data_IF_698302711227
#
_entry.id   IF_698302711227
#
_cell.length_a   1.000
_cell.length_b   1.000
_cell.length_c   1.000
_cell.angle_alpha   90.00
_cell.angle_beta   90.00
_cell.angle_gamma   90.00
#
_symmetry.space_group_name_H-M   'P 1'
#
loop_
_entity.id
_entity.type
_entity.pdbx_description
1 polymer ?
#
# COMPACT_ATOMS: atom_id res chain seq x y z
N UNK A 1 -1.24 -20.40 5.28
CA UNK A 1 -0.23 -20.23 6.09
C UNK A 1 -0.37 -18.69 6.67
N UNK A 2 -1.28 -18.35 7.67
CA UNK A 2 -1.24 -17.03 8.68
C UNK A 2 -0.28 -16.97 8.84
N UNK A 3 0.91 -15.90 8.79
CA UNK A 3 1.94 -15.30 9.11
C UNK A 3 2.01 -14.80 10.65
N UNK A 4 2.13 -15.35 11.29
CA UNK A 4 2.34 -15.18 13.06
C UNK A 4 3.23 -13.74 13.30
N UNK A 5 2.60 -12.70 14.00
CA UNK A 5 2.82 -11.35 14.63
C UNK A 5 4.64 -11.60 14.81
N UNK A 6 5.57 -12.90 15.26
CA UNK A 6 7.06 -12.84 15.00
C UNK A 6 7.43 -13.02 13.66
N UNK A 7 6.71 -13.30 13.12
CA UNK A 7 7.24 -13.19 11.14
C UNK A 7 7.12 -12.37 10.72
N UNK A 8 6.28 -11.42 11.06
CA UNK A 8 6.07 -9.98 10.53
C UNK A 8 6.12 -8.28 11.40
N UNK A 9 6.56 -7.73 10.78
CA UNK A 9 6.97 -5.88 11.34
C UNK A 9 5.63 -5.88 11.68
N UNK A 10 4.59 -5.85 11.16
CA UNK A 10 3.20 -5.32 10.38
C UNK A 10 2.17 -5.93 9.65
N UNK A 11 1.05 -6.30 10.37
CA UNK A 11 0.17 -6.77 9.55
C UNK A 11 -1.24 -5.33 9.54
N UNK A 12 -2.08 -5.37 8.43
CA UNK A 12 -2.70 -4.48 8.25
C UNK A 12 -4.27 -6.23 7.05
N UNK A 13 -5.67 -5.93 7.45
CA UNK A 13 -6.65 -6.63 6.73
C UNK A 13 -7.36 -5.67 6.59
N UNK A 14 -7.50 -5.85 5.16
CA UNK A 14 -9.07 -4.67 5.10
C UNK A 14 -10.22 -5.90 4.34
N UNK A 15 -11.16 -5.29 4.45
CA UNK A 15 -12.33 -6.34 3.57
C UNK A 15 -13.21 -5.23 3.75
N UNK A 16 -13.19 -5.01 1.58
CA UNK A 16 -13.89 -4.02 0.85
C UNK A 16 -13.39 -2.20 1.47
N UNK A 17 -12.35 -2.55 1.73
CA UNK A 17 -11.53 -1.32 2.14
C UNK A 17 -11.85 -0.94 3.41
N UNK A 18 -12.36 -1.24 4.10
CA UNK A 18 -12.47 -1.14 6.14
C UNK A 18 -11.67 -2.40 6.51
N UNK A 19 -10.86 -1.86 7.36
CA UNK A 19 -9.79 -2.24 8.24
C UNK A 19 -10.63 -3.16 9.54
N UNK A 20 -10.24 -4.30 9.27
CA UNK A 20 -10.61 -5.13 10.26
C UNK A 20 -9.52 -5.88 10.85
N UNK A 21 -8.34 -5.72 10.72
CA UNK A 21 -7.42 -6.07 11.77
C UNK A 21 -5.86 -5.33 11.27
N UNK A 22 -5.58 -4.38 12.67
CA UNK A 22 -4.39 -4.02 12.75
C UNK A 22 -3.33 -4.39 13.20
N UNK A 23 -1.77 -4.31 12.79
CA UNK A 23 -1.10 -4.89 13.93
C UNK A 23 0.56 -4.08 13.27
N UNK A 24 1.16 -3.02 14.29
CA UNK A 24 2.22 -2.81 13.89
C UNK A 24 3.40 -3.07 15.17
N UNK A 25 4.72 -3.72 15.10
CA UNK A 25 5.47 -3.71 16.29
C UNK A 25 5.99 -2.57 17.07
N UNK A 26 5.98 -2.54 18.09
CA UNK A 26 6.18 -1.57 19.16
C UNK A 26 7.94 -0.84 18.82
N UNK A 27 8.97 -1.90 17.86
CA UNK A 27 9.89 -1.40 17.71
C UNK A 27 9.62 -0.25 16.12
N UNK A 28 8.94 -0.74 15.66
CA UNK A 28 8.57 -0.30 14.39
C UNK A 28 8.08 0.83 14.55
N UNK A 29 7.34 1.35 15.38
CA UNK A 29 6.58 2.68 16.08
C UNK A 29 7.28 3.78 16.69
N UNK A 30 8.36 2.98 17.63
CA UNK A 30 9.09 3.99 18.22
C UNK A 30 10.20 4.45 17.64
N UNK A 31 10.81 3.76 15.56
CA UNK A 31 11.31 4.24 14.89
C UNK A 31 10.52 5.40 13.95
N UNK A 32 9.42 5.81 14.32
CA UNK A 32 8.93 6.27 13.25
C UNK A 32 7.85 6.07 12.30
N UNK A 33 7.93 4.91 11.83
CA UNK A 33 7.45 3.92 10.84
C UNK A 33 6.01 3.89 11.26
N UNK A 34 5.34 4.78 10.06
CA UNK A 34 3.82 4.66 10.02
C UNK A 34 3.15 3.69 8.83
N UNK A 35 2.67 2.67 9.34
CA UNK A 35 1.92 1.72 8.69
C UNK A 35 0.61 1.80 9.07
N UNK A 36 -0.57 1.99 8.19
CA UNK A 36 -1.83 1.53 8.27
C UNK A 36 -2.88 1.94 7.39
N UNK A 37 -4.26 1.81 7.22
CA UNK A 37 -5.24 2.03 6.48
C UNK A 37 -4.85 3.96 5.57
N UNK A 38 -5.38 3.93 4.71
CA UNK A 38 -5.21 5.65 4.15
C UNK A 38 -6.31 6.56 4.66
N UNK A 39 -6.95 5.90 4.98
CA UNK A 39 -7.98 6.90 5.97
C UNK A 39 -7.83 7.40 7.47
N UNK A 40 -6.65 6.62 7.87
CA UNK A 40 -6.15 6.84 8.75
C UNK A 40 -4.86 7.65 8.71
N UNK A 41 -4.26 7.37 7.51
CA UNK A 41 -3.32 8.39 6.98
C UNK A 41 -3.82 9.37 7.11
N UNK A 42 -4.99 9.59 6.40
CA UNK A 42 -5.46 11.50 5.90
C UNK A 42 -5.62 11.97 7.01
N UNK A 43 -6.21 10.80 7.99
CA UNK A 43 -6.75 11.98 9.55
C UNK A 43 -5.71 12.34 10.13
N UNK A 44 -4.04 11.37 10.57
CA UNK A 44 -3.33 11.64 11.59
C UNK A 44 -2.14 12.30 11.02
N UNK A 45 -1.87 11.88 9.89
CA UNK A 45 -0.82 12.32 8.68
C UNK A 45 -0.95 13.09 7.69
N UNK A 46 -1.72 14.13 7.59
CA UNK A 46 -2.30 14.62 6.50
C UNK A 46 -0.92 15.77 5.66
N UNK A 47 -0.12 16.01 6.25
CA UNK A 47 0.96 17.09 5.14
C UNK A 47 1.69 15.72 4.57
N UNK A 48 2.27 14.39 5.19
CA UNK A 48 2.52 13.52 4.20
C UNK A 48 2.04 12.95 2.98
N UNK A 49 0.52 12.78 3.49
CA UNK A 49 -0.27 12.12 2.78
C UNK A 49 -0.74 13.58 1.33
N UNK A 50 -0.37 14.61 1.50
CA UNK A 50 -0.90 15.86 0.86
C UNK A 50 0.29 15.86 -0.15
N UNK A 51 1.65 15.35 0.31
CA UNK A 51 3.05 15.62 -0.01
C UNK A 51 3.13 14.48 -1.66
N UNK A 52 2.69 13.68 -1.42
CA UNK A 52 3.09 12.46 -2.09
C UNK A 52 2.00 11.36 -2.81
N UNK A 53 0.75 11.19 -2.00
CA UNK A 53 -0.69 11.27 -2.74
C UNK A 53 -0.83 11.35 -4.18
N UNK A 54 -0.90 10.82 -5.02
CA UNK A 54 -1.53 11.12 -6.43
C UNK A 54 -0.67 12.19 -7.34
N UNK A 55 0.72 12.42 -6.55
CA UNK A 55 1.74 14.12 -7.28
C UNK A 55 2.59 13.56 -7.74
N UNK A 56 3.74 12.25 -7.36
CA UNK A 56 4.65 12.22 -8.50
C UNK A 56 4.41 10.37 -9.09
N UNK A 57 3.85 9.52 -8.15
CA UNK A 57 3.58 8.34 -8.99
C UNK A 57 2.09 8.50 -9.76
N UNK A 58 1.35 8.01 -9.91
CA UNK A 58 0.38 8.18 -10.31
C UNK A 58 -0.57 9.01 -10.78
N UNK A 59 -0.95 9.75 -11.63
CA UNK A 59 -1.66 10.93 -11.52
C UNK A 59 -3.14 11.13 -12.41
N UNK A 60 -3.85 11.67 -11.63
CA UNK A 60 -5.28 11.28 -12.20
C UNK A 60 -5.70 11.77 -13.46
N UNK A 61 -5.00 12.48 -14.52
CA UNK A 61 -4.72 12.73 -15.70
C UNK A 61 -4.45 11.65 -16.63
N UNK A 62 -3.99 10.56 -15.97
CA UNK A 62 -2.66 9.36 -16.47
C UNK A 62 -4.28 8.81 -17.55
N UNK A 63 -5.39 9.22 -17.19
CA UNK A 63 -6.35 8.18 -18.10
C UNK A 63 -7.81 8.12 -17.45
N UNK A 64 -8.72 7.39 -17.93
CA UNK A 64 -10.30 7.08 -16.90
C UNK A 64 -10.47 6.63 -16.03
N UNK A 65 -9.72 5.61 -15.66
CA UNK A 65 -9.53 4.76 -15.12
C UNK A 65 -8.68 5.38 -13.57
N UNK A 66 -7.50 6.23 -13.87
CA UNK A 66 -6.72 7.44 -12.96
C UNK A 66 -7.80 7.78 -12.64
N UNK A 67 -8.39 8.96 -12.70
CA UNK A 67 -9.26 10.07 -12.74
C UNK A 67 -10.86 9.24 -11.99
N UNK A 68 -10.49 7.97 -12.43
CA UNK A 68 -12.17 7.50 -11.79
C UNK A 68 -11.66 6.75 -9.85
N UNK A 69 -10.40 6.33 -10.46
CA UNK A 69 -9.45 6.06 -8.57
C UNK A 69 -9.66 7.26 -8.10
N UNK A 70 -8.93 8.36 -8.45
CA UNK A 70 -9.04 9.69 -8.23
C UNK A 70 -10.20 10.43 -7.15
N UNK A 71 -11.18 9.75 -7.97
CA UNK A 71 -12.71 10.49 -7.66
C UNK A 71 -13.61 9.55 -6.49
N UNK A 72 -12.91 8.19 -6.58
CA UNK A 72 -13.86 7.20 -5.29
C UNK A 72 -13.04 6.08 -4.45
N UNK A 73 -11.45 6.65 -4.73
CA UNK A 73 -10.54 5.82 -3.71
C UNK A 73 -11.56 5.68 -2.28
N UNK A 74 -11.20 4.66 -1.98
CA UNK A 74 -11.30 4.34 -0.76
C UNK A 74 -11.02 2.98 -0.01
N UNK A 75 -10.33 3.33 1.40
CA UNK A 75 -9.49 2.01 1.88
C UNK A 75 -7.99 2.46 0.90
N UNK A 76 -7.13 1.63 1.43
CA UNK A 76 -5.73 1.00 0.85
C UNK A 76 -4.93 0.99 2.24
N UNK A 77 -3.65 1.39 1.68
CA UNK A 77 -2.42 1.30 2.57
C UNK A 77 -1.34 2.53 2.04
N UNK A 78 -1.44 2.67 3.46
CA UNK A 78 -0.01 3.70 3.70
C UNK A 78 0.91 3.23 4.69
N UNK A 79 1.93 3.10 4.10
CA UNK A 79 3.12 2.57 4.45
C UNK A 79 4.34 4.27 4.77
N UNK A 80 4.86 4.64 5.62
CA UNK A 80 5.84 5.76 4.93
C UNK A 80 7.00 5.31 6.32
N UNK A 81 8.07 4.79 6.32
CA UNK A 81 9.79 4.88 6.41
C UNK A 81 10.66 5.74 6.19
N UNK A 82 10.98 6.74 8.03
CA UNK A 82 11.76 7.39 7.91
C UNK A 82 13.06 7.35 7.82
N UNK A 83 13.78 8.26 7.33
CA UNK A 83 15.14 8.59 7.13
C UNK A 83 15.78 7.77 7.53
N UNK A 84 16.74 6.85 6.97
CA UNK A 84 17.60 5.72 7.68
C UNK A 84 17.23 4.96 8.64
N UNK A 85 15.61 4.72 8.36
CA UNK A 85 15.05 3.49 9.35
C UNK A 85 15.30 2.34 8.64
N UNK A 86 15.42 0.84 8.86
CA UNK A 86 15.76 -0.65 8.34
C UNK A 86 14.66 -1.14 9.02
N UNK A 87 13.09 -1.50 8.33
CA UNK A 87 12.29 -1.97 8.61
C UNK A 87 12.51 -3.92 8.19
N UNK A 88 13.50 -4.36 9.26
CA UNK A 88 14.11 -5.71 8.60
C UNK A 88 12.99 -6.97 8.58
N UNK A 89 11.55 -6.51 9.57
CA UNK A 89 10.60 -7.49 9.13
C UNK A 89 10.17 -6.95 8.05
N UNK A 90 9.08 -8.21 7.53
CA UNK A 90 8.47 -7.55 6.55
C UNK A 90 7.25 -7.28 7.30
N UNK A 91 6.33 -6.25 6.40
CA UNK A 91 5.10 -5.97 6.51
C UNK A 91 4.40 -5.94 5.57
N UNK A 92 3.29 -6.30 6.08
CA UNK A 92 2.14 -7.31 5.03
C UNK A 92 0.69 -6.53 5.35
N UNK A 93 -0.03 -6.10 3.85
CA UNK A 93 -1.28 -6.00 3.92
C UNK A 93 -2.27 -7.01 2.81
N UNK A 94 -3.38 -6.85 3.31
CA UNK A 94 -4.25 -7.76 2.73
C UNK A 94 -6.17 -7.05 2.45
N UNK A 95 -5.83 -6.76 0.92
CA UNK A 95 -6.93 -6.27 0.66
C UNK A 95 -7.93 -7.36 0.67
N UNK A 96 -9.34 -7.76 0.89
CA UNK A 96 -10.15 -8.64 0.64
C UNK A 96 -11.31 -7.88 0.04
N UNK A 97 -12.03 -8.53 -0.95
CA UNK A 97 -13.08 -7.94 -1.87
C UNK A 97 -13.98 -9.00 -1.65
N UNK A 98 -15.19 -9.06 -1.20
CA UNK A 98 -16.42 -9.71 -0.97
C UNK A 98 -17.53 -9.37 -2.40
N UNK A 99 -17.51 -7.93 -2.47
CA UNK A 99 -18.27 -8.16 -3.82
C UNK A 99 -18.55 -6.59 -3.82
N UNK A 100 -19.27 -6.25 -5.51
CA UNK A 100 -19.21 -4.91 -5.73
C UNK A 100 -17.83 -4.46 -6.28
N UNK A 101 -17.94 -2.97 -6.08
CA UNK A 101 -16.90 -2.03 -6.70
C UNK A 101 -15.74 -1.34 -5.08
N UNK A 102 -13.96 -1.75 -5.29
CA UNK A 102 -13.69 -1.57 -4.47
C UNK A 102 -12.56 -0.54 -5.23
N UNK A 103 -12.00 0.49 -4.39
CA UNK A 103 -10.72 1.46 -4.76
C UNK A 103 -10.01 1.53 -4.13
N UNK A 104 -8.75 1.10 -3.86
CA UNK A 104 -8.09 0.89 -3.40
C UNK A 104 -6.91 1.75 -3.48
N UNK A 105 -6.03 2.50 -2.70
CA UNK A 105 -4.69 3.04 -2.94
C UNK A 105 -3.52 2.46 -2.49
N UNK A 106 -2.29 2.07 -2.48
CA UNK A 106 -1.58 1.79 -1.67
C UNK A 106 -0.12 2.65 -1.80
N UNK A 107 -0.11 3.80 -0.69
CA UNK A 107 1.24 4.51 -0.80
C UNK A 107 2.48 4.60 -0.29
N UNK A 108 3.34 3.85 -0.64
CA UNK A 108 4.59 3.59 -0.31
C UNK A 108 5.62 4.47 -0.01
N UNK A 109 6.01 5.10 1.18
CA UNK A 109 7.09 6.19 1.08
C UNK A 109 8.28 5.36 1.96
N UNK A 110 9.63 5.40 1.20
CA UNK A 110 10.22 5.16 1.87
C UNK A 110 11.95 6.82 1.74
N UNK A 111 12.03 7.29 2.98
CA UNK A 111 13.04 8.21 2.78
C UNK A 111 14.22 7.90 2.78
N UNK A 112 15.09 9.21 2.61
CA UNK A 112 16.47 8.97 2.74
C UNK A 112 17.20 7.94 3.38
N UNK A 113 17.57 6.41 2.81
CA UNK A 113 18.26 5.59 3.19
C UNK A 113 17.49 4.73 4.06
N UNK A 114 16.59 4.72 3.94
CA UNK A 114 15.35 3.77 4.72
C UNK A 114 15.27 2.32 3.90
N UNK A 115 15.44 1.07 4.58
CA UNK A 115 14.56 -0.15 4.21
C UNK A 115 13.45 -0.40 4.47
N UNK A 116 12.81 -1.36 3.41
CA UNK A 116 11.52 -2.32 4.02
C UNK A 116 11.26 -3.42 2.97
N UNK A 117 10.91 -4.06 3.17
CA UNK A 117 10.07 -5.60 2.41
C UNK A 117 8.48 -5.20 2.91
N UNK A 118 7.89 -4.97 1.87
CA UNK A 118 6.68 -5.21 1.88
C UNK A 118 5.75 -6.08 0.62
N UNK A 119 4.65 -6.27 1.60
CA UNK A 119 3.91 -7.66 0.82
C UNK A 119 2.35 -7.12 1.03
N UNK A 120 2.04 -6.77 -0.64
CA UNK A 120 0.33 -6.05 -0.86
C UNK A 120 -0.44 -7.50 -1.81
N UNK A 121 -1.65 -7.68 -0.84
CA UNK A 121 -1.81 -8.67 -0.90
C UNK A 121 -3.47 -8.24 -1.49
N UNK A 122 -4.05 -8.93 -2.68
CA UNK A 122 -5.51 -8.69 -3.29
C UNK A 122 -6.20 -9.65 -3.51
N UNK A 123 -6.93 -10.14 -2.96
CA UNK A 123 -7.68 -11.41 -3.12
C UNK A 123 -9.11 -11.06 -2.93
N UNK A 124 -10.07 -11.68 -3.54
CA UNK A 124 -11.47 -12.18 -3.38
C UNK A 124 -11.61 -13.70 -3.48
N UNK A 125 -13.16 -14.25 -2.78
CA UNK A 125 -13.60 -15.02 -3.24
C UNK A 125 -13.56 -15.47 -4.62
N UNK A 126 -13.76 -16.67 -5.12
CA UNK A 126 -14.19 -17.62 -6.62
C UNK A 126 -15.57 -16.67 -6.69
N UNK A 127 -16.92 -16.77 -6.07
CA UNK A 127 -17.83 -16.29 -6.07
C UNK A 127 -17.72 -14.91 -6.48
N UNK A 128 -16.90 -14.22 -5.68
CA UNK A 128 -17.19 -12.86 -5.87
C UNK A 128 -16.96 -12.01 -7.61
N UNK A 129 -17.54 -11.15 -7.66
CA UNK A 129 -18.29 -10.51 -9.19
C UNK A 129 -18.06 -8.91 -8.48
N UNK A 130 -17.27 -7.98 -9.52
CA UNK A 130 -17.27 -6.93 -9.54
C UNK A 130 -16.01 -6.21 -10.13
N UNK A 131 -15.59 -5.07 -9.36
CA UNK A 131 -14.74 -3.97 -10.34
C UNK A 131 -13.65 -3.73 -9.00
N UNK A 132 -11.98 -4.11 -8.96
CA UNK A 132 -11.28 -3.34 -8.17
C UNK A 132 -10.63 -2.67 -9.25
N UNK A 133 -10.62 -0.92 -9.09
CA UNK A 133 -9.69 -0.53 -9.19
C UNK A 133 -8.46 0.49 -8.46
N UNK A 134 -7.85 0.15 -8.57
CA UNK A 134 -6.58 0.05 -7.42
C UNK A 134 -5.72 1.07 -8.21
N UNK A 135 -4.77 1.96 -7.29
CA UNK A 135 -3.54 2.69 -7.21
C UNK A 135 -2.56 2.51 -6.63
N UNK A 136 -1.60 1.69 -6.91
CA UNK A 136 -0.29 1.32 -6.34
C UNK A 136 1.00 2.47 -6.61
N UNK A 137 1.13 3.30 -5.36
CA UNK A 137 2.64 4.48 -5.70
C UNK A 137 3.81 3.89 -4.59
N UNK A 138 4.94 3.50 -5.04
CA UNK A 138 6.25 3.26 -4.59
C UNK A 138 6.54 3.94 -4.58
N UNK A 139 7.24 5.05 -3.34
CA UNK A 139 8.26 6.38 -3.81
C UNK A 139 9.28 5.97 -2.64
N UNK A 140 10.46 5.45 -3.11
CA UNK A 140 11.81 5.52 -2.74
C UNK A 140 12.84 6.46 -3.02
N UNK A 141 13.25 6.62 -1.66
CA UNK A 141 14.00 7.84 -1.63
C UNK A 141 15.09 7.85 -2.28
N UNK A 142 16.12 8.64 -2.29
CA UNK A 142 17.91 8.66 -2.24
C UNK A 142 18.63 7.63 -1.36
N UNK A 143 19.53 6.84 -1.69
CA UNK A 143 20.27 5.60 -1.42
C UNK A 143 18.85 4.12 -0.33
N UNK A 144 17.74 4.35 -0.35
CA UNK A 144 17.10 3.62 0.27
C UNK A 144 16.32 2.61 -0.95
N UNK A 145 15.70 1.39 0.14
CA UNK A 145 15.75 0.16 -0.64
C UNK A 145 14.34 -0.17 -0.13
N UNK A 146 13.74 -0.58 -1.50
CA UNK A 146 12.27 -1.44 -1.07
C UNK A 146 12.12 -2.72 -2.09
N UNK A 147 12.18 -3.92 -1.07
CA UNK A 147 11.24 -5.05 -1.86
C UNK A 147 10.03 -5.07 -1.74
N UNK A 148 9.49 -5.09 -2.81
CA UNK A 148 7.92 -4.80 -2.89
C UNK A 148 7.39 -6.71 -3.55
N UNK A 149 6.25 -6.90 -3.13
CA UNK A 149 5.72 -8.15 -3.72
C UNK A 149 4.32 -7.88 -4.02
N UNK A 150 3.84 -7.94 -4.90
CA UNK A 150 2.24 -7.83 -4.94
C UNK A 150 1.48 -8.84 -5.52
N UNK A 151 0.89 -9.74 -4.77
CA UNK A 151 0.17 -10.78 -4.86
C UNK A 151 -1.31 -10.23 -5.14
N UNK A 152 -1.90 -11.02 -6.35
CA UNK A 152 -2.87 -10.52 -7.14
C UNK A 152 -4.02 -12.26 -7.07
N UNK A 153 -4.62 -12.55 -6.26
CA UNK A 153 -5.89 -13.70 -5.91
C UNK A 153 -7.11 -13.39 -6.53
N UNK A 154 -8.06 -12.86 -7.54
CA UNK A 154 -8.97 -12.35 -7.69
C UNK A 154 -9.38 -13.61 -8.06
N UNK A 155 -11.16 -14.13 -7.94
CA UNK A 155 -12.13 -14.66 -8.76
C UNK A 155 -12.47 -14.20 -10.20
N UNK A 156 -12.83 -15.32 -10.52
CA UNK A 156 -12.73 -15.19 -12.32
C UNK A 156 -13.61 -14.41 -12.42
N UNK A 157 -15.09 -13.59 -11.73
CA UNK A 157 -15.99 -12.64 -11.90
C UNK A 157 -15.50 -11.15 -11.98
N UNK A 158 -14.49 -10.82 -10.99
CA UNK A 158 -13.60 -9.46 -10.42
C UNK A 158 -12.90 -8.93 -12.23
N UNK A 159 -12.92 -7.55 -12.46
CA UNK A 159 -12.40 -6.69 -13.02
C UNK A 159 -11.54 -6.31 -12.55
N UNK A 160 -10.16 -6.35 -13.13
CA UNK A 160 -9.10 -5.71 -11.83
C UNK A 160 -8.56 -4.25 -12.97
N UNK A 161 -8.37 -3.05 -12.60
CA UNK A 161 -7.92 -2.10 -13.24
C UNK A 161 -6.53 -1.39 -12.38
N UNK A 162 -5.46 -2.02 -12.21
CA UNK A 162 -4.21 -1.61 -11.56
C UNK A 162 -3.60 -0.37 -12.36
N UNK A 163 -3.21 1.05 -11.58
CA UNK A 163 -2.42 1.64 -11.77
C UNK A 163 -1.23 1.83 -11.12
N UNK A 164 0.00 1.51 -11.43
CA UNK A 164 1.28 1.27 -10.71
C UNK A 164 2.49 1.83 -11.12
N UNK A 165 2.66 2.87 -10.30
CA UNK A 165 4.29 3.58 -10.61
C UNK A 165 5.00 3.49 -9.95
N UNK A 166 6.38 2.74 -9.91
CA UNK A 166 7.51 2.81 -8.90
C UNK A 166 8.75 3.98 -9.39
N UNK A 167 9.13 4.46 -8.46
CA UNK A 167 10.21 5.68 -8.79
C UNK A 167 11.48 5.47 -7.50
N UNK A 168 12.52 5.71 -8.07
CA UNK A 168 13.64 5.01 -7.12
C UNK A 168 14.26 6.78 -7.17
N UNK A 169 15.18 7.54 -5.92
CA UNK A 169 15.88 8.31 -5.73
C UNK A 169 16.82 7.81 -6.81
N UNK A 170 18.19 8.94 -6.44
CA UNK A 170 19.53 8.44 -6.80
C UNK A 170 19.76 7.41 -5.52
N UNK A 171 20.49 6.32 -6.80
CA UNK A 171 21.08 5.46 -5.99
C UNK A 171 19.93 4.57 -5.11
N UNK A 172 18.77 4.62 -5.07
CA UNK A 172 17.86 4.50 -4.71
C UNK A 172 17.61 3.20 -5.74
N UNK A 173 16.92 1.73 -4.47
CA UNK A 173 16.70 0.10 -4.93
C UNK A 173 15.22 0.31 -5.38
N UNK A 174 14.36 -0.35 -6.15
CA UNK A 174 13.21 -0.86 -5.68
C UNK A 174 13.32 -2.23 -6.65
N UNK A 175 12.81 -3.55 -5.85
CA UNK A 175 13.25 -4.55 -6.31
C UNK A 175 11.34 -4.82 -6.34
N UNK A 176 10.84 -5.46 -7.38
CA UNK A 176 9.43 -5.07 -7.84
C UNK A 176 9.09 -6.40 -8.48
#
# INVERSE_FOLDING_TARGET
KELTGEEVGGSLLQIDGVTRQYELSDALKEQGVIFCDMHTAVSNHPDLVQKYFMTEGVQVTEGKFAAMHGAFWRGGTFLYVPKNVKAAAPLHSVLWSINGKTFTHTLVVLDEGAEAIFMDEYASSEEAAGLHNGAIELLVGDNANLSYAGLQEFGQNMWQFNHERGRAGRDGKLAW
#
